data_IF_647444652909
#
_entry.id   IF_647444652909
#
_cell.length_a   1.000
_cell.length_b   1.000
_cell.length_c   1.000
_cell.angle_alpha   90.00
_cell.angle_beta   90.00
_cell.angle_gamma   90.00
#
_symmetry.space_group_name_H-M   'P 1'
#
loop_
_entity.id
_entity.type
_entity.pdbx_description
1 polymer ?
#
# COMPACT_ATOMS: atom_id res chain seq x y z
N UNK A 1 23.23 -2.50 15.84
CA UNK A 1 22.25 -2.62 15.38
C UNK A 1 21.39 -3.69 14.99
N UNK A 2 20.69 -4.02 15.89
CA UNK A 2 19.33 -4.99 15.48
C UNK A 2 18.60 -4.71 14.28
N UNK A 3 18.67 -5.14 13.14
CA UNK A 3 17.59 -4.95 12.48
C UNK A 3 16.71 -5.90 12.15
N UNK A 4 16.30 -6.86 13.19
CA UNK A 4 15.56 -7.92 13.09
C UNK A 4 14.18 -6.77 13.34
N UNK A 5 12.97 -7.19 12.54
CA UNK A 5 11.70 -6.51 13.01
C UNK A 5 11.05 -7.36 14.11
N UNK A 6 10.55 -6.63 14.74
CA UNK A 6 9.70 -6.87 15.74
C UNK A 6 8.73 -8.23 15.59
N UNK A 7 7.90 -8.82 16.78
CA UNK A 7 6.90 -9.79 16.69
C UNK A 7 5.49 -9.42 16.16
N UNK A 8 5.49 -8.35 16.56
CA UNK A 8 4.21 -7.05 16.61
C UNK A 8 4.18 -6.69 14.82
N UNK A 9 6.03 -6.34 14.06
CA UNK A 9 5.36 -5.83 13.03
C UNK A 9 5.68 -7.01 12.23
N UNK A 10 6.35 -8.08 12.68
CA UNK A 10 5.56 -9.41 11.52
C UNK A 10 4.36 -9.96 11.58
N UNK A 11 3.70 -9.78 12.90
CA UNK A 11 2.42 -9.68 12.52
C UNK A 11 1.46 -8.52 11.66
N UNK A 12 1.87 -7.53 11.87
CA UNK A 12 1.87 -6.43 11.02
C UNK A 12 1.84 -6.79 9.76
N UNK A 13 3.13 -6.94 9.21
CA UNK A 13 3.22 -7.15 7.29
C UNK A 13 2.77 -8.61 7.47
N UNK A 14 2.37 -9.82 7.98
CA UNK A 14 1.83 -10.83 7.54
C UNK A 14 0.11 -10.22 6.97
N UNK A 15 -0.51 -9.12 7.89
CA UNK A 15 -1.93 -8.74 7.56
C UNK A 15 -2.18 -7.98 6.31
N UNK A 16 -0.80 -6.88 6.26
CA UNK A 16 -1.21 -6.32 5.63
C UNK A 16 -0.89 -7.17 4.26
N UNK A 17 -0.17 -7.92 3.68
CA UNK A 17 0.23 -9.20 2.84
C UNK A 17 -1.23 -9.98 2.71
N UNK A 18 -1.48 -10.35 3.68
CA UNK A 18 -2.66 -10.96 3.37
C UNK A 18 -4.22 -9.90 2.61
N UNK A 19 -3.86 -8.92 3.30
CA UNK A 19 -4.59 -7.67 2.84
C UNK A 19 -4.56 -7.78 1.43
N UNK A 20 -3.33 -6.84 0.79
CA UNK A 20 -2.79 -6.99 -0.50
C UNK A 20 -3.43 -7.54 -1.44
N UNK A 21 -2.91 -9.07 -0.97
CA UNK A 21 -3.03 -10.30 -2.02
C UNK A 21 -5.03 -10.20 -2.34
N UNK A 22 -5.50 -10.09 -1.24
CA UNK A 22 -6.88 -10.19 -1.12
C UNK A 22 -7.52 -9.48 -1.92
N UNK A 23 -7.16 -8.33 -2.21
CA UNK A 23 -7.93 -7.11 -2.59
C UNK A 23 -7.40 -6.73 -3.76
N UNK A 24 -5.88 -6.80 -3.76
CA UNK A 24 -5.30 -6.57 -5.37
C UNK A 24 -5.55 -6.89 -7.01
N UNK A 25 -6.44 -6.50 -7.38
CA UNK A 25 -6.91 -7.36 -8.64
C UNK A 25 -5.54 -8.09 -9.54
N UNK A 26 -6.23 -8.59 -9.93
CA UNK A 26 -4.61 -9.91 -10.78
C UNK A 26 -4.26 -9.33 -11.90
N UNK A 27 -5.84 -8.78 -12.48
CA UNK A 27 -5.46 -7.97 -13.59
C UNK A 27 -4.45 -7.17 -13.86
N UNK A 28 -4.13 -5.88 -12.44
CA UNK A 28 -3.28 -4.51 -11.96
C UNK A 28 -1.97 -5.58 -11.63
N UNK A 29 -1.78 -6.52 -11.12
CA UNK A 29 -0.45 -6.79 -10.73
C UNK A 29 -0.19 -7.64 -11.62
N UNK A 30 -0.70 -8.80 -12.53
CA UNK A 30 -0.28 -9.26 -13.48
C UNK A 30 0.47 -8.02 -14.44
N UNK A 31 -0.03 -6.59 -15.21
CA UNK A 31 0.45 -5.59 -16.00
C UNK A 31 1.79 -4.87 -14.87
N UNK A 32 1.78 -4.94 -13.77
CA UNK A 32 3.13 -4.60 -13.35
C UNK A 32 4.11 -5.70 -12.88
N UNK A 33 3.65 -6.63 -12.75
CA UNK A 33 5.02 -7.95 -12.81
C UNK A 33 5.65 -7.66 -14.22
N UNK A 34 4.78 -7.85 -15.71
CA UNK A 34 4.90 -7.78 -17.14
C UNK A 34 5.49 -6.79 -17.21
N UNK A 35 5.99 -5.80 -16.94
CA UNK A 35 6.27 -4.16 -17.06
C UNK A 35 4.98 -3.61 -18.18
N UNK A 36 3.73 -4.06 -18.18
CA UNK A 36 2.89 -3.33 -19.14
C UNK A 36 1.86 -2.18 -19.02
N UNK A 37 1.81 -1.85 -19.75
CA UNK A 37 1.29 0.23 -19.67
C UNK A 37 0.31 -0.15 -19.01
N UNK A 38 -0.07 0.56 -17.43
CA UNK A 38 -0.76 1.02 -16.36
C UNK A 38 -1.68 2.03 -17.34
N UNK A 39 -3.37 1.83 -17.16
CA UNK A 39 -3.94 2.50 -17.39
C UNK A 39 -4.59 3.42 -16.34
N UNK A 40 -5.62 4.85 -16.93
CA UNK A 40 -5.20 5.49 -15.37
C UNK A 40 -6.58 4.81 -14.65
N UNK A 41 -7.41 3.91 -15.40
CA UNK A 41 -8.40 3.59 -14.45
C UNK A 41 -7.94 2.14 -13.36
N UNK A 42 -6.98 1.52 -14.12
CA UNK A 42 -6.39 0.71 -12.71
C UNK A 42 -5.84 1.30 -11.65
N UNK A 43 -4.71 2.64 -11.89
CA UNK A 43 -4.52 3.47 -10.42
C UNK A 43 -5.90 4.09 -9.65
N UNK A 44 -6.95 4.50 -10.64
CA UNK A 44 -8.10 4.83 -9.71
C UNK A 44 -8.82 3.74 -8.88
N UNK A 45 -8.44 2.75 -9.76
CA UNK A 45 -9.27 1.05 -9.30
C UNK A 45 -8.51 0.82 -8.00
N UNK A 46 -7.34 1.32 -7.53
CA UNK A 46 -6.32 0.49 -6.67
C UNK A 46 -6.50 1.50 -5.91
N UNK A 47 -6.44 3.31 -6.24
CA UNK A 47 -6.74 4.21 -5.13
C UNK A 47 -8.07 4.37 -4.16
N UNK A 48 -9.16 3.66 -4.89
CA UNK A 48 -10.48 3.21 -4.61
C UNK A 48 -10.31 2.29 -3.43
N UNK A 49 -10.02 0.93 -3.83
CA UNK A 49 -10.03 -0.01 -2.96
C UNK A 49 -8.78 0.51 -1.66
N UNK A 50 -7.58 0.74 -1.68
CA UNK A 50 -6.94 1.31 -0.81
C UNK A 50 -8.24 2.81 -0.08
N UNK A 51 -9.00 3.40 -0.58
CA UNK A 51 -9.48 4.50 -0.10
C UNK A 51 -10.52 3.94 0.77
N UNK A 52 -11.24 2.81 0.16
CA UNK A 52 -12.29 1.56 1.52
C UNK A 52 -11.57 1.72 2.56
N UNK A 53 -10.65 1.18 2.62
CA UNK A 53 -9.94 0.86 3.78
C UNK A 53 -9.38 1.78 4.50
N UNK A 54 -9.24 2.91 4.60
CA UNK A 54 -8.59 4.31 4.95
C UNK A 54 -6.96 4.20 4.41
N UNK A 55 -6.46 3.05 3.99
CA UNK A 55 -5.18 3.49 3.71
C UNK A 55 -4.10 3.64 2.16
N UNK A 56 -5.33 4.48 1.76
CA UNK A 56 -5.01 5.23 0.81
C UNK A 56 -4.36 6.75 0.99
N UNK A 57 -4.01 7.20 2.30
CA UNK A 57 -3.90 8.18 3.00
C UNK A 57 -2.59 7.60 4.15
N UNK A 58 -1.56 6.26 3.61
CA UNK A 58 -1.10 5.60 4.69
C UNK A 58 0.10 6.44 4.91
N UNK A 59 0.05 7.91 4.35
CA UNK A 59 1.26 8.44 5.46
C UNK A 59 0.72 9.44 6.41
N UNK A 60 -0.93 9.53 6.27
CA UNK A 60 -1.40 10.56 7.28
C UNK A 60 -1.59 10.46 8.46
N UNK A 61 -1.46 11.51 9.66
CA UNK A 61 -2.17 11.25 10.93
C UNK A 61 -3.23 10.34 11.18
N UNK A 62 -3.64 9.98 12.27
CA UNK A 62 -4.92 9.60 12.27
C UNK A 62 -6.11 10.62 12.44
N UNK A 63 -5.65 11.67 12.70
CA UNK A 63 -6.35 13.01 12.85
C UNK A 63 -7.16 13.71 11.36
N UNK A 64 -6.00 13.10 10.20
CA UNK A 64 -6.17 13.43 8.93
C UNK A 64 -6.82 12.45 8.08
N UNK A 65 -7.29 11.25 8.91
CA UNK A 65 -8.62 10.34 7.82
C UNK A 65 -7.47 9.37 7.51
N UNK A 66 -5.82 9.44 7.85
CA UNK A 66 -4.79 8.12 7.40
C UNK A 66 -5.03 7.02 8.77
N UNK A 67 -4.07 6.29 8.45
CA UNK A 67 -4.38 4.85 9.98
C UNK A 67 -2.94 5.45 10.98
N UNK A 68 -2.72 6.33 10.91
CA UNK A 68 -2.08 6.83 11.97
C UNK A 68 -0.82 5.60 11.90
N UNK A 69 -0.21 5.39 10.94
CA UNK A 69 0.82 4.39 11.22
C UNK A 69 2.67 5.29 11.11
N UNK A 70 3.14 4.47 12.13
CA UNK A 70 4.98 4.56 12.04
C UNK A 70 5.45 4.62 11.08
N UNK A 71 6.57 5.10 11.13
CA UNK A 71 7.60 4.70 10.16
C UNK A 71 7.85 3.21 9.38
N UNK A 72 7.84 2.22 10.53
CA UNK A 72 8.55 1.24 10.16
C UNK A 72 6.83 0.07 9.32
N UNK A 73 5.81 0.65 9.73
CA UNK A 73 4.54 0.23 9.25
C UNK A 73 4.38 0.54 8.07
N UNK A 74 4.98 1.82 7.89
CA UNK A 74 4.19 2.46 6.16
C UNK A 74 5.69 2.18 5.29
N UNK A 75 6.58 1.47 6.15
CA UNK A 75 7.49 1.01 4.82
C UNK A 75 7.44 -0.85 4.89
N UNK A 76 7.04 -1.35 5.73
CA UNK A 76 6.35 -2.93 5.60
C UNK A 76 5.18 -2.69 4.13
N UNK A 77 4.04 -1.63 4.55
CA UNK A 77 3.10 -1.51 3.50
C UNK A 77 3.47 -1.21 2.41
N UNK A 78 4.31 -0.46 1.97
CA UNK A 78 4.92 -0.16 0.44
C UNK A 78 6.10 -1.10 -0.21
N UNK A 79 6.48 -2.40 1.20
CA UNK A 79 7.12 -2.97 0.77
C UNK A 79 6.29 -4.05 -0.18
N UNK A 80 5.44 -4.45 1.16
CA UNK A 80 4.46 -5.65 0.84
C UNK A 80 3.41 -5.20 -0.83
N UNK A 81 3.07 -3.95 -0.71
CA UNK A 81 2.47 -3.41 -2.08
C UNK A 81 3.58 -4.12 -3.25
N UNK A 82 4.70 -3.45 -3.16
CA UNK A 82 5.81 -3.52 -4.15
C UNK A 82 5.98 -4.94 -4.40
N UNK A 83 5.83 -6.17 -3.44
CA UNK A 83 5.72 -7.22 -3.54
C UNK A 83 5.18 -8.21 -4.38
N UNK A 84 3.70 -7.53 -3.98
CA UNK A 84 2.44 -8.38 -4.58
C UNK A 84 1.99 -7.39 -6.17
N UNK A 85 2.69 -6.64 -6.76
CA UNK A 85 2.85 -5.69 -7.68
C UNK A 85 1.54 -5.18 -7.94
N UNK A 86 1.48 -4.05 -6.74
CA UNK A 86 0.59 -2.91 -6.95
C UNK A 86 0.92 -1.75 -7.30
N UNK A 87 0.03 -1.06 -8.63
CA UNK A 87 0.27 0.49 -8.56
C UNK A 87 0.69 1.23 -7.76
N UNK A 88 1.92 2.27 -7.93
CA UNK A 88 2.20 2.92 -7.38
C UNK A 88 0.68 4.35 -6.97
N UNK A 89 0.80 4.68 -5.68
CA UNK A 89 -0.22 5.46 -5.67
C UNK A 89 -0.24 6.57 -6.19
N UNK A 90 -1.02 7.34 -6.54
CA UNK A 90 -0.68 8.69 -7.59
C UNK A 90 -0.06 9.70 -6.69
N UNK A 91 0.90 10.41 -6.62
CA UNK A 91 1.37 11.09 -5.79
C UNK A 91 0.39 12.65 -5.13
N UNK A 92 0.24 13.00 -6.33
CA UNK A 92 -0.91 14.13 -6.28
C UNK A 92 -2.11 14.44 -5.54
N UNK A 93 -1.54 15.21 -4.03
CA UNK A 93 -2.85 14.83 -3.31
C UNK A 93 -2.55 14.30 -2.11
N UNK A 94 -2.90 12.75 -2.16
CA UNK A 94 -2.52 11.91 -0.84
C UNK A 94 -1.00 11.66 -0.39
N UNK A 95 0.07 11.52 -1.12
CA UNK A 95 1.35 11.86 -0.80
C UNK A 95 2.27 12.65 -0.78
N UNK A 96 1.87 13.99 -1.76
CA UNK A 96 2.15 15.26 -1.54
C UNK A 96 2.04 16.21 -0.16
N UNK A 97 0.90 16.00 0.40
CA UNK A 97 0.38 16.30 1.42
C UNK A 97 0.93 15.77 2.86
N UNK A 98 1.57 14.46 2.67
CA UNK A 98 1.88 13.79 3.62
C UNK A 98 3.47 14.55 4.32
#
# INVERSE_FOLDING_TARGET
MDLAFTPEEQAFREEIRAWVHANLPKDISHKVHNALRLSRDDMQRWAKILGKKGWLGHGWPKEFGGPGWNAVQKHLFEEECALAGAPRVVPFGPVMVA
#
